data_IF_467235064405
#
_entry.id   IF_467235064405
#
_cell.length_a   1.000
_cell.length_b   1.000
_cell.length_c   1.000
_cell.angle_alpha   90.00
_cell.angle_beta   90.00
_cell.angle_gamma   90.00
#
_symmetry.space_group_name_H-M   'P 1'
#
loop_
_entity.id
_entity.type
_entity.pdbx_description
1 polymer ?
#
# COMPACT_ATOMS: atom_id res chain seq x y z
N UNK A 1 40.11 -32.85 4.71
CA UNK A 1 41.15 -32.17 4.35
C UNK A 1 40.48 -30.79 3.23
N UNK A 2 39.36 -29.61 4.09
CA UNK A 2 39.76 -29.10 5.24
C UNK A 2 38.54 -28.24 5.08
N UNK A 3 37.81 -28.24 6.12
CA UNK A 3 36.59 -27.43 6.52
C UNK A 3 37.21 -26.25 7.63
N UNK A 4 36.99 -25.09 6.66
CA UNK A 4 37.61 -24.27 7.24
C UNK A 4 36.22 -23.40 7.92
N UNK A 5 35.91 -23.24 8.83
CA UNK A 5 34.53 -22.34 9.41
C UNK A 5 34.77 -21.20 10.11
N UNK A 6 34.15 -20.53 9.05
CA UNK A 6 34.29 -18.99 9.61
C UNK A 6 33.57 -18.73 10.61
N UNK A 7 33.41 -18.46 11.63
CA UNK A 7 32.72 -17.97 12.87
C UNK A 7 32.58 -16.54 12.40
N UNK A 8 31.53 -15.95 12.32
CA UNK A 8 31.90 -14.43 12.58
C UNK A 8 30.05 -14.64 13.48
N UNK A 9 31.01 -13.81 14.25
CA UNK A 9 30.29 -13.49 15.32
C UNK A 9 28.31 -12.80 15.37
N UNK A 10 27.84 -13.32 15.86
CA UNK A 10 26.62 -12.52 15.83
C UNK A 10 26.36 -10.99 16.33
N UNK A 11 25.99 -10.37 15.44
CA UNK A 11 25.39 -8.99 15.55
C UNK A 11 24.59 -8.13 13.90
N UNK A 12 24.27 -8.85 13.34
CA UNK A 12 23.95 -9.11 11.94
C UNK A 12 22.33 -8.63 11.95
N UNK A 13 21.40 -9.35 13.02
CA UNK A 13 20.09 -9.07 12.79
C UNK A 13 19.53 -7.75 13.46
N UNK A 14 19.92 -6.87 14.04
CA UNK A 14 19.48 -5.52 14.02
C UNK A 14 19.14 -4.36 13.26
N UNK A 15 19.82 -4.83 12.23
CA UNK A 15 19.80 -3.77 11.09
C UNK A 15 19.05 -4.05 9.76
N UNK A 16 18.46 -5.33 9.53
CA UNK A 16 17.98 -5.88 8.89
C UNK A 16 16.48 -5.87 9.19
N UNK A 17 16.03 -5.69 10.46
CA UNK A 17 14.80 -5.31 10.83
C UNK A 17 14.54 -3.99 10.37
N UNK A 18 15.70 -2.91 10.79
CA UNK A 18 15.06 -1.87 10.50
C UNK A 18 14.62 -1.21 8.85
N UNK A 19 15.51 -2.26 7.97
CA UNK A 19 15.78 -1.92 6.36
C UNK A 19 14.26 -2.27 6.01
N UNK A 20 13.47 -3.20 6.67
CA UNK A 20 11.87 -3.84 6.77
C UNK A 20 11.06 -2.29 6.80
N UNK A 21 11.12 -1.69 7.57
CA UNK A 21 10.78 -0.33 8.01
C UNK A 21 10.63 0.78 6.80
N UNK A 22 11.41 0.70 5.74
CA UNK A 22 11.94 1.96 5.28
C UNK A 22 11.33 1.52 3.65
N UNK A 23 10.51 0.51 3.42
CA UNK A 23 10.09 0.25 2.35
C UNK A 23 8.45 0.38 2.41
N UNK A 24 8.35 1.01 3.39
CA UNK A 24 6.69 1.67 3.83
C UNK A 24 7.14 3.00 3.47
N UNK A 25 5.89 3.78 2.03
CA UNK A 25 6.42 4.83 1.67
C UNK A 25 5.60 6.18 2.77
N UNK A 26 6.10 7.25 2.58
CA UNK A 26 5.44 8.45 3.23
C UNK A 26 4.03 8.19 3.60
N UNK A 27 3.41 8.68 5.25
CA UNK A 27 2.49 9.28 5.12
C UNK A 27 1.87 11.00 5.33
N UNK A 28 0.77 10.73 4.53
CA UNK A 28 0.77 12.85 4.44
C UNK A 28 -0.60 12.69 5.17
N UNK A 29 -0.57 13.58 6.22
CA UNK A 29 -1.72 13.85 6.78
C UNK A 29 -2.34 15.38 6.57
N UNK A 30 -3.92 15.58 6.00
CA UNK A 30 -4.40 16.50 6.08
C UNK A 30 -5.51 16.96 7.03
N UNK A 31 -5.84 18.05 7.39
CA UNK A 31 -7.26 18.55 8.04
C UNK A 31 -8.36 17.05 8.17
N UNK A 32 -8.76 16.87 6.54
CA UNK A 32 -9.91 16.00 6.50
C UNK A 32 -9.49 14.80 6.17
N UNK A 33 -8.25 14.41 5.36
CA UNK A 33 -7.99 13.10 4.77
C UNK A 33 -6.26 12.42 5.20
N UNK A 34 -6.06 11.60 5.17
CA UNK A 34 -4.71 11.23 5.30
C UNK A 34 -4.61 10.02 4.02
N UNK A 35 -3.19 10.42 3.54
CA UNK A 35 -2.91 9.66 2.45
C UNK A 35 -1.79 8.47 2.75
N UNK A 36 -2.48 7.21 3.29
CA UNK A 36 -1.15 6.29 3.27
C UNK A 36 -1.00 5.38 1.73
N UNK A 37 0.21 4.89 2.19
CA UNK A 37 1.17 4.30 0.89
C UNK A 37 0.33 3.11 0.48
N UNK A 38 -0.16 3.22 -0.50
CA UNK A 38 -0.50 1.92 -1.36
C UNK A 38 0.48 0.61 -1.24
N UNK A 39 0.19 0.01 -0.04
CA UNK A 39 0.84 -1.30 0.66
C UNK A 39 -0.43 -2.88 -0.22
N UNK A 40 0.33 -3.83 -0.29
CA UNK A 40 -0.01 -5.08 -0.77
C UNK A 40 -1.29 -5.74 -0.19
N UNK A 41 -1.96 -5.18 1.00
CA UNK A 41 -2.50 -5.93 1.41
C UNK A 41 -3.93 -5.14 1.18
N UNK A 42 -3.88 -4.05 0.05
CA UNK A 42 -4.67 -3.00 -0.51
C UNK A 42 -5.60 -3.90 -1.29
N UNK A 43 -4.60 -4.74 -2.30
CA UNK A 43 -4.85 -5.42 -3.27
C UNK A 43 -6.05 -5.94 -3.28
N UNK A 44 -6.51 -7.03 -2.64
CA UNK A 44 -7.85 -7.28 -2.78
C UNK A 44 -9.05 -6.81 -2.89
N UNK A 45 -9.10 -5.83 -1.46
CA UNK A 45 -10.11 -4.72 -1.77
C UNK A 45 -10.31 -3.73 -2.80
N UNK A 46 -9.00 -3.16 -3.74
CA UNK A 46 -8.71 -2.46 -5.02
C UNK A 46 -10.05 -3.25 -6.03
N UNK A 47 -9.03 -4.66 -6.20
CA UNK A 47 -9.48 -5.78 -7.00
C UNK A 47 -11.43 -5.72 -6.98
N UNK A 48 -11.43 -5.62 -5.71
CA UNK A 48 -13.23 -5.66 -5.39
C UNK A 48 -14.12 -4.94 -6.03
N UNK A 49 -13.45 -3.67 -5.63
CA UNK A 49 -13.88 -1.66 -6.43
C UNK A 49 -13.94 -1.60 -7.57
N UNK A 50 -12.66 -2.67 -8.44
CA UNK A 50 -12.45 -2.63 -9.86
C UNK A 50 -13.46 -3.55 -10.61
N UNK A 51 -14.55 -4.03 -9.68
CA UNK A 51 -15.42 -4.70 -10.43
C UNK A 51 -16.73 -4.07 -10.90
N UNK A 52 -16.64 -2.23 -10.38
CA UNK A 52 -17.55 -1.97 -10.49
C UNK A 52 -17.67 -0.73 -12.23
N UNK A 53 -18.30 -1.78 -12.77
CA UNK A 53 -18.80 -0.87 -14.17
C UNK A 53 -18.74 0.96 -14.37
N UNK A 54 -19.15 1.49 -13.29
CA UNK A 54 -19.50 2.66 -13.30
C UNK A 54 -17.85 3.61 -12.55
N UNK A 55 -17.20 2.46 -11.72
CA UNK A 55 -15.88 3.28 -11.55
C UNK A 55 -14.96 3.02 -12.67
N UNK A 56 -15.02 1.77 -13.16
CA UNK A 56 -14.22 1.38 -14.50
C UNK A 56 -14.23 2.23 -15.54
N UNK A 57 -15.60 2.84 -16.13
CA UNK A 57 -15.79 3.65 -16.77
C UNK A 57 -15.34 5.61 -16.19
N UNK A 58 -15.13 5.58 -15.25
CA UNK A 58 -14.93 6.62 -14.65
C UNK A 58 -13.73 7.31 -14.57
N UNK A 59 -12.95 6.33 -14.55
CA UNK A 59 -10.97 6.27 -14.71
C UNK A 59 -10.60 5.67 -15.59
N UNK A 60 -11.41 5.42 -16.62
CA UNK A 60 -10.93 4.91 -17.78
C UNK A 60 -10.12 3.14 -17.65
N UNK A 61 -10.37 3.00 -16.70
CA UNK A 61 -9.54 1.64 -16.46
C UNK A 61 -10.52 0.12 -16.67
N UNK A 62 -9.47 -0.95 -17.20
CA UNK A 62 -9.86 -1.99 -17.59
C UNK A 62 -10.16 -2.61 -16.47
N UNK A 63 -11.12 -3.90 -16.43
CA UNK A 63 -11.09 -4.57 -15.69
C UNK A 63 -9.73 -5.86 -15.47
N UNK A 64 -9.02 -6.09 -14.16
CA UNK A 64 -8.52 -7.46 -14.36
C UNK A 64 -8.39 -8.10 -13.37
N UNK A 65 -7.60 -9.01 -13.95
CA UNK A 65 -8.08 -10.49 -12.65
C UNK A 65 -7.06 -9.65 -11.87
N UNK A 66 -7.17 -10.56 -10.03
CA UNK A 66 -6.62 -10.06 -8.86
C UNK A 66 -4.98 -10.19 -9.03
N UNK A 67 -4.57 -11.50 -9.67
CA UNK A 67 -3.39 -11.47 -10.54
C UNK A 67 -2.65 -10.35 -10.72
N UNK A 68 -3.05 -10.07 -12.25
CA UNK A 68 -3.02 -8.83 -12.84
C UNK A 68 -2.53 -7.77 -11.65
N UNK A 69 -3.57 -7.25 -10.82
CA UNK A 69 -3.77 -6.08 -9.92
C UNK A 69 -2.01 -6.21 -9.25
N UNK A 70 -1.98 -7.40 -8.36
CA UNK A 70 -0.67 -7.92 -7.67
C UNK A 70 0.49 -7.25 -9.07
N UNK A 71 0.83 -7.60 -10.19
CA UNK A 71 1.88 -7.15 -10.66
C UNK A 71 1.34 -6.17 -10.94
N UNK A 72 0.85 -5.06 -10.67
CA UNK A 72 0.55 -3.53 -11.35
C UNK A 72 0.89 -3.07 -10.56
N UNK A 73 0.53 -3.07 -9.14
CA UNK A 73 0.76 -2.88 -7.86
C UNK A 73 2.08 -2.74 -7.94
N UNK A 74 2.98 -3.78 -8.07
CA UNK A 74 4.46 -3.98 -7.67
C UNK A 74 5.35 -3.01 -8.88
N UNK A 75 4.40 -3.23 -10.25
CA UNK A 75 5.01 -2.34 -11.35
C UNK A 75 5.05 -0.52 -10.66
N UNK A 76 3.89 -0.81 -9.90
CA UNK A 76 3.74 0.91 -9.16
C UNK A 76 4.71 1.33 -8.62
N UNK A 77 4.91 0.24 -7.30
CA UNK A 77 5.57 0.64 -5.97
C UNK A 77 7.36 0.68 -6.09
N UNK A 78 7.55 0.14 -7.27
CA UNK A 78 8.92 0.08 -7.98
C UNK A 78 9.26 0.84 -8.94
N UNK A 79 8.88 1.45 -9.57
CA UNK A 79 8.74 3.04 -10.04
C UNK A 79 9.03 4.19 -9.12
N UNK A 80 10.40 4.27 -9.03
CA UNK A 80 10.93 5.92 -8.64
C UNK A 80 10.42 6.94 -8.38
N UNK A 81 10.09 6.85 -10.07
CA UNK A 81 8.96 8.28 -9.98
C UNK A 81 7.23 8.52 -9.81
N UNK A 82 6.95 7.52 -9.43
CA UNK A 82 5.54 7.32 -9.05
C UNK A 82 5.43 7.06 -7.51
N UNK A 83 4.65 7.68 -6.78
CA UNK A 83 3.88 7.54 -5.85
C UNK A 83 2.27 7.10 -5.72
N UNK A 84 2.16 6.58 -5.09
CA UNK A 84 0.69 5.45 -5.03
C UNK A 84 0.29 5.91 -3.38
N UNK A 85 -0.72 6.41 -3.68
CA UNK A 85 -1.73 6.47 -2.23
C UNK A 85 -3.17 5.54 -2.09
N UNK A 86 -3.37 5.71 -1.13
CA UNK A 86 -4.81 5.17 -0.42
C UNK A 86 -5.49 6.54 0.18
N UNK A 87 -6.25 6.85 0.19
CA UNK A 87 -6.96 8.28 0.66
C UNK A 87 -8.18 7.62 1.71
N UNK A 88 -8.03 8.08 3.36
CA UNK A 88 -8.39 7.76 4.17
C UNK A 88 -9.23 8.92 4.48
N UNK A 89 -10.54 9.26 4.68
CA UNK A 89 -11.54 10.14 4.97
C UNK A 89 -11.34 10.49 6.70
N UNK A 90 -10.75 11.24 7.56
CA UNK A 90 -10.78 11.12 9.13
C UNK A 90 -12.27 11.02 9.82
N UNK A 91 -13.39 11.61 8.89
CA UNK A 91 -14.40 11.69 9.31
C UNK A 91 -15.00 10.19 9.76
N UNK A 92 -14.60 9.41 8.61
CA UNK A 92 -15.57 7.67 8.66
C UNK A 92 -14.48 6.78 9.27
N UNK A 93 -13.01 7.28 9.83
CA UNK A 93 -12.45 6.41 10.47
C UNK A 93 -13.11 5.97 11.94
N UNK A 94 -13.43 4.85 12.23
CA UNK A 94 -13.38 4.09 13.60
C UNK A 94 -12.13 4.52 13.84
N UNK A 95 -11.95 4.85 15.67
CA UNK A 95 -10.17 4.69 16.26
C UNK A 95 -9.16 5.80 15.59
N UNK A 96 -8.46 5.36 16.74
CA UNK A 96 -7.00 6.03 16.48
C UNK A 96 -6.46 6.09 14.86
N UNK A 97 -5.31 6.84 14.08
CA UNK A 97 -4.80 6.71 13.14
C UNK A 97 -3.71 5.79 13.53
N UNK A 98 -2.97 5.09 13.30
CA UNK A 98 -1.78 3.91 13.27
C UNK A 98 -1.08 4.24 11.84
N UNK A 99 0.30 4.86 12.70
CA UNK A 99 0.88 5.04 11.45
C UNK A 99 1.55 4.08 10.79
N UNK A 100 1.61 3.30 9.71
CA UNK A 100 2.30 1.99 8.76
C UNK A 100 1.24 0.83 8.84
N UNK A 101 0.27 1.33 9.95
CA UNK A 101 -1.08 -0.22 9.52
C UNK A 101 -2.03 1.07 8.11
N UNK A 102 -2.10 -0.89 7.04
CA UNK A 102 -2.97 -0.41 5.74
C UNK A 102 -4.24 0.15 5.83
N UNK A 103 -4.77 0.06 7.18
CA UNK A 103 -6.31 0.34 7.48
C UNK A 103 -7.45 0.01 6.47
N UNK A 104 -7.23 -1.38 6.19
CA UNK A 104 -8.20 -2.50 5.55
C UNK A 104 -9.06 -2.52 6.23
N UNK A 105 -9.68 -1.96 7.70
CA UNK A 105 -10.98 -2.06 7.68
C UNK A 105 -12.22 -0.93 7.50
N UNK A 106 -13.21 -1.58 7.38
CA UNK A 106 -14.46 -0.92 7.76
C UNK A 106 -15.19 -2.11 7.45
N UNK A 107 -16.00 -2.17 9.03
CA UNK A 107 -16.17 -3.61 9.08
C UNK A 107 -17.72 -4.01 8.60
N UNK A 108 -18.50 -3.46 7.73
CA UNK A 108 -19.57 -3.63 7.03
C UNK A 108 -19.76 -3.70 5.68
N UNK A 109 -18.71 -3.21 5.01
CA UNK A 109 -18.50 -3.00 3.75
C UNK A 109 -19.38 -2.03 3.27
N UNK A 110 -19.71 -0.80 4.14
CA UNK A 110 -20.31 0.56 3.86
C UNK A 110 -19.30 1.69 4.19
N UNK A 111 -18.76 2.12 2.57
CA UNK A 111 -18.32 3.33 2.12
C UNK A 111 -17.29 4.32 2.81
N UNK A 112 -17.05 3.27 3.68
CA UNK A 112 -16.23 4.21 5.06
C UNK A 112 -14.21 4.53 3.77
N UNK A 113 -14.17 4.20 3.29
CA UNK A 113 -12.92 4.66 2.24
C UNK A 113 -12.88 4.51 1.26
N UNK A 114 -13.34 5.78 0.63
CA UNK A 114 -13.16 5.92 -0.72
C UNK A 114 -11.99 6.19 -1.48
N UNK A 115 -11.16 4.80 -1.94
CA UNK A 115 -9.86 4.56 -2.39
C UNK A 115 -10.03 5.62 -4.02
N UNK A 116 -9.52 6.56 -3.62
CA UNK A 116 -8.73 7.18 -5.03
C UNK A 116 -7.46 6.52 -5.10
N UNK A 117 -7.14 5.70 -5.68
CA UNK A 117 -5.69 5.63 -6.69
C UNK A 117 -5.10 6.86 -6.80
N UNK A 118 -4.43 7.85 -6.29
CA UNK A 118 -3.94 9.12 -7.03
C UNK A 118 -2.41 8.83 -7.20
N UNK A 119 -2.14 8.67 -8.44
CA UNK A 119 -0.24 8.77 -8.96
C UNK A 119 -0.15 9.55 -9.23
N UNK A 120 0.91 10.18 -8.38
CA UNK A 120 2.01 10.97 -8.40
C UNK A 120 3.41 10.83 -9.21
N UNK A 121 3.23 11.26 -10.17
CA UNK A 121 4.70 10.85 -11.07
C UNK A 121 4.86 12.58 -11.23
N UNK A 122 6.49 12.55 -10.94
CA UNK A 122 7.32 13.44 -10.79
C UNK A 122 7.57 13.47 -12.33
N UNK A 123 7.51 14.57 -12.84
CA UNK A 123 8.09 15.15 -14.34
C UNK A 123 9.28 15.95 -14.00
#
# INVERSE_FOLDING_TARGET
MEMEVAAHDGDGDRREMAAAATAGGVTLEGERVVLVPYMREHVPRYHQWMQDSALLLATGSEPLSLEEEYRMHLSWIQDPNKHTFIVLDKQLMAGEFVRGDPHIEGSDGSHGNRLIDVKFSQV
#
